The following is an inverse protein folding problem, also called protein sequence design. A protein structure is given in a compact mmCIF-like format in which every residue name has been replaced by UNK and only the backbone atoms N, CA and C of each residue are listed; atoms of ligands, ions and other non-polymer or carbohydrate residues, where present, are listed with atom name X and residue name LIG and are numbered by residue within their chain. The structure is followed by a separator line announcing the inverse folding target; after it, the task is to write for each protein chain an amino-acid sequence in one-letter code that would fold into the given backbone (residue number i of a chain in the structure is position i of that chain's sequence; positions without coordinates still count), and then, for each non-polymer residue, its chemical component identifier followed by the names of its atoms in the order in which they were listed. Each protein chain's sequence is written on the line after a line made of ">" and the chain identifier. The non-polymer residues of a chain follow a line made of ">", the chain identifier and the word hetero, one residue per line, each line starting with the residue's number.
data_IF_638097966431
#
_entry.id   IF_638097966431
#
_cell.length_a   1.000
_cell.length_b   1.000
_cell.length_c   1.000
_cell.angle_alpha   90.00
_cell.angle_beta   90.00
_cell.angle_gamma   90.00
#
_symmetry.space_group_name_H-M   'P 1'
#
loop_
_entity.id
_entity.type
_entity.pdbx_description
1 polymer ?
#
# COMPACT_ATOMS: atom_id res chain seq x y z
N UNK A 1 -10.41 8.61 -8.41
CA UNK A 1 -10.11 7.71 -6.70
C UNK A 1 -8.13 8.32 -7.32
N UNK A 2 -7.25 7.78 -5.89
CA UNK A 2 -5.71 8.23 -6.78
C UNK A 2 -5.83 6.67 -6.74
N UNK A 3 -5.41 6.05 -7.79
CA UNK A 3 -4.70 4.36 -7.65
C UNK A 3 -3.29 4.65 -7.38
N UNK A 4 -2.95 3.46 -6.49
CA UNK A 4 -1.70 3.18 -5.75
C UNK A 4 -0.24 2.18 -6.87
N UNK A 5 0.68 2.42 -6.17
CA UNK A 5 1.14 1.23 -7.13
C UNK A 5 1.44 -0.39 -6.93
N UNK A 6 0.14 -0.48 -5.77
CA UNK A 6 -0.36 -1.90 -5.36
C UNK A 6 -1.99 -1.97 -5.60
N UNK A 7 -2.84 -2.51 -6.54
CA UNK A 7 -4.19 -2.34 -6.67
C UNK A 7 -4.25 -3.39 -6.26
N UNK A 8 -5.29 -3.76 -5.20
CA UNK A 8 -5.42 -4.96 -4.42
C UNK A 8 -6.86 -5.75 -5.53
N UNK A 9 -7.91 -4.82 -5.41
CA UNK A 9 -8.95 -5.17 -6.60
C UNK A 9 -8.47 -5.93 -7.76
N UNK A 10 -7.28 -5.23 -8.70
CA UNK A 10 -7.59 -6.15 -9.86
C UNK A 10 -6.12 -6.80 -9.62
N UNK A 11 -5.74 -7.11 -8.36
CA UNK A 11 -4.49 -7.87 -7.61
C UNK A 11 -2.92 -7.64 -8.97
N UNK A 12 -2.86 -6.36 -9.08
CA UNK A 12 -1.71 -6.20 -9.27
C UNK A 12 -0.72 -5.31 -9.06
N UNK A 13 0.30 -5.20 -8.94
CA UNK A 13 1.54 -4.43 -8.57
C UNK A 13 2.86 -4.23 -9.10
N UNK A 14 2.98 -3.08 -9.41
CA UNK A 14 4.68 -2.47 -9.98
C UNK A 14 5.60 -2.16 -8.99
N UNK A 15 6.86 -2.62 -8.77
CA UNK A 15 7.35 -2.90 -7.98
C UNK A 15 9.35 -2.53 -8.47
N UNK A 16 9.84 -2.03 -7.72
CA UNK A 16 11.03 -1.86 -7.79
C UNK A 16 11.77 -3.58 -7.81
N UNK A 17 12.52 -4.10 -8.63
CA UNK A 17 13.11 -5.44 -8.45
C UNK A 17 14.22 -5.43 -7.19
N UNK A 18 14.16 -6.76 -6.17
CA UNK A 18 14.63 -6.86 -5.06
C UNK A 18 14.32 -5.66 -4.58
N UNK A 19 13.99 -4.75 -4.41
CA UNK A 19 13.39 -4.02 -3.40
C UNK A 19 12.91 -4.34 -1.88
N UNK A 20 14.17 -4.18 -0.65
CA UNK A 20 13.57 -5.00 0.90
C UNK A 20 13.01 -2.93 1.42
N UNK A 21 12.78 -2.26 1.03
CA UNK A 21 12.46 -0.95 1.57
C UNK A 21 11.28 -0.95 2.08
N UNK A 22 10.81 -0.32 3.14
CA UNK A 22 9.81 -0.05 3.72
C UNK A 22 8.72 0.66 3.70
N UNK A 23 7.32 0.07 4.02
CA UNK A 23 6.53 1.44 4.19
C UNK A 23 5.68 1.12 5.42
N UNK A 24 4.77 2.22 6.02
CA UNK A 24 4.09 2.21 7.14
C UNK A 24 2.70 2.36 6.79
N UNK A 25 1.72 1.10 7.16
CA UNK A 25 0.64 1.24 6.90
C UNK A 25 -0.40 1.83 8.38
N UNK A 26 -0.96 3.11 8.53
CA UNK A 26 -2.19 2.89 9.58
C UNK A 26 -3.14 3.92 9.08
N UNK A 27 -4.57 3.01 9.58
CA UNK A 27 -5.93 3.11 9.14
C UNK A 27 -6.14 4.24 9.43
N UNK A 28 -7.17 4.74 8.58
CA UNK A 28 -7.75 6.52 8.40
C UNK A 28 -8.17 6.57 10.33
N UNK A 29 -8.97 5.36 10.58
CA UNK A 29 -9.48 5.60 11.94
C UNK A 29 -8.29 5.47 13.27
N UNK A 30 -7.19 4.54 12.85
CA UNK A 30 -6.34 4.70 13.99
C UNK A 30 -5.38 6.74 13.91
N UNK A 31 -5.25 6.86 13.04
CA UNK A 31 -4.97 8.32 12.14
C UNK A 31 -6.15 9.54 13.47
N UNK A 32 -6.91 8.97 13.07
CA UNK A 32 -8.05 10.35 13.65
C UNK A 32 -8.36 10.04 15.22
N UNK A 33 -7.92 8.76 15.90
CA UNK A 33 -7.66 8.56 17.32
C UNK A 33 -6.95 9.01 18.05
N UNK A 34 -5.45 8.98 17.44
CA UNK A 34 -4.41 9.44 17.86
C UNK A 34 -3.83 10.65 17.69
N UNK A 35 -4.76 11.27 16.67
CA UNK A 35 -4.93 13.00 16.74
C UNK A 35 -5.97 13.76 17.57
N UNK A 36 -7.18 12.48 17.71
CA UNK A 36 -7.91 13.45 19.22
C UNK A 36 -7.70 13.16 20.38
N UNK A 37 -6.35 11.66 20.74
CA UNK A 37 -5.66 11.76 22.24
C UNK A 37 -4.64 12.81 22.31
N UNK A 38 -3.98 13.02 20.80
CA UNK A 38 -3.18 13.92 20.91
C UNK A 38 -3.55 15.64 21.22
N UNK A 39 -4.45 15.89 21.51
CA UNK A 39 -4.96 17.05 21.73
C UNK A 39 -5.56 17.46 23.07
N UNK A 40 -5.27 16.16 23.96
CA UNK A 40 -5.70 16.48 25.50
C UNK A 40 -3.95 15.45 25.74
N UNK A 41 -3.21 15.35 24.96
CA UNK A 41 -1.99 15.16 26.07
C UNK A 41 -0.92 15.71 26.55
N UNK A 42 -1.14 15.96 27.81
CA UNK A 42 -0.76 17.07 28.72
C UNK A 42 0.74 16.64 28.49
N UNK A 43 1.83 16.00 28.08
CA UNK A 43 3.14 15.90 27.71
C UNK A 43 3.55 17.04 26.76
N UNK A 44 4.68 16.76 26.55
CA UNK A 44 5.30 17.62 25.27
C UNK A 44 5.26 16.60 23.94
N UNK A 45 4.63 17.37 23.06
CA UNK A 45 4.41 16.90 21.66
C UNK A 45 5.59 16.38 20.90
N UNK A 46 5.91 15.28 20.45
CA UNK A 46 6.97 14.71 19.66
C UNK A 46 7.39 15.89 18.54
N UNK A 47 9.03 16.36 18.44
CA UNK A 47 9.27 16.75 17.78
C UNK A 47 9.28 16.20 15.99
N UNK A 48 9.03 14.30 15.84
CA UNK A 48 8.73 13.92 14.77
C UNK A 48 7.40 13.43 15.20
N UNK A 49 6.56 13.73 14.35
CA UNK A 49 4.62 12.93 14.36
C UNK A 49 4.44 11.63 13.80
N UNK A 50 5.78 10.55 13.74
CA UNK A 50 5.32 9.03 13.47
C UNK A 50 4.31 8.37 13.91
N UNK A 51 3.42 8.08 13.17
CA UNK A 51 2.14 7.68 13.69
C UNK A 51 1.88 5.95 12.76
N UNK A 52 3.12 5.04 13.66
CA UNK A 52 2.79 3.57 12.89
C UNK A 52 1.84 2.12 13.17
N UNK A 53 1.35 1.95 12.23
CA UNK A 53 0.12 0.57 12.72
C UNK A 53 0.85 -0.70 12.42
N UNK A 54 1.03 -0.71 10.84
CA UNK A 54 1.89 -2.40 10.18
C UNK A 54 3.44 -1.83 9.23
N UNK A 55 3.96 -1.90 9.73
CA UNK A 55 5.65 -1.91 9.07
C UNK A 55 6.45 -2.89 8.17
N UNK A 56 6.20 -2.95 6.90
CA UNK A 56 6.80 -4.34 6.52
C UNK A 56 7.14 -3.73 4.41
N UNK A 57 7.66 -4.42 3.77
CA UNK A 57 7.81 -4.19 2.85
C UNK A 57 7.06 -4.57 1.89
N UNK A 58 7.09 -4.08 0.25
CA UNK A 58 6.34 -4.06 -0.68
C UNK A 58 5.72 -5.43 -0.88
N UNK A 59 6.82 -6.61 -0.70
CA UNK A 59 6.79 -8.09 -1.19
C UNK A 59 5.77 -8.52 -0.09
N UNK A 60 6.14 -8.37 1.11
CA UNK A 60 5.38 -8.33 2.47
C UNK A 60 3.97 -8.15 1.89
N UNK A 61 3.35 -7.25 2.04
CA UNK A 61 2.63 -6.19 1.30
C UNK A 61 1.47 -7.39 0.58
N UNK A 62 2.28 -7.80 -0.46
CA UNK A 62 1.59 -8.70 -1.94
C UNK A 62 1.27 -10.05 -1.18
N UNK A 63 2.38 -10.39 -0.18
CA UNK A 63 2.09 -11.88 -0.10
C UNK A 63 1.05 -12.13 0.94
N UNK A 64 0.95 -11.32 1.76
CA UNK A 64 -0.13 -10.70 2.91
C UNK A 64 -1.43 -10.75 1.94
N UNK A 65 -1.53 -10.16 0.71
CA UNK A 65 -2.78 -9.68 0.07
C UNK A 65 -2.80 -11.10 -0.46
N UNK A 66 -2.20 -12.18 -0.94
CA UNK A 66 -2.26 -12.71 -1.97
C UNK A 66 -2.71 -14.33 -0.76
N UNK A 67 -2.32 -14.33 -0.09
CA UNK A 67 -2.46 -15.17 1.37
C UNK A 67 -3.85 -14.95 1.78
N UNK A 68 -4.48 -13.56 2.29
CA UNK A 68 -5.63 -13.37 2.54
C UNK A 68 -6.96 -14.04 1.62
N UNK A 69 -6.60 -13.54 0.06
CA UNK A 69 -7.48 -13.90 -1.04
C UNK A 69 -7.56 -15.78 -1.17
N UNK A 70 -6.47 -15.99 -1.74
CA UNK A 70 -5.85 -17.17 -1.88
C UNK A 70 -6.66 -18.48 -0.47
N UNK A 71 -7.58 -17.76 0.48
CA UNK A 71 -8.13 -18.51 1.80
C UNK A 71 -9.89 -18.52 1.44
N UNK A 72 -10.14 -17.77 0.45
CA UNK A 72 -11.29 -17.83 0.91
C UNK A 72 -12.65 -19.12 0.31
N UNK A 73 -12.35 -19.65 -0.76
CA UNK A 73 -12.73 -21.21 -0.89
C UNK A 73 -12.40 -22.30 -0.91
N UNK A 74 -10.42 -22.58 -0.73
CA UNK A 74 -9.89 -23.83 -0.75
C UNK A 74 -10.78 -25.05 0.41
N UNK A 75 -11.39 -24.32 1.22
CA UNK A 75 -11.88 -25.35 1.75
C UNK A 75 -13.05 -26.02 1.48
N UNK A 76 -13.94 -25.78 0.64
CA UNK A 76 -15.40 -26.35 0.05
C UNK A 76 -14.82 -26.71 -1.18
N UNK A 77 -14.13 -26.09 -2.18
CA UNK A 77 -13.64 -26.95 -3.83
C UNK A 77 -12.82 -26.75 -4.20
N UNK A 78 -11.86 -27.68 -4.41
CA UNK A 78 -10.57 -27.95 -5.09
C UNK A 78 -10.81 -27.72 -6.55
N UNK A 79 -11.15 -26.68 -7.29
CA UNK A 79 -11.00 -27.07 -8.83
C UNK A 79 -10.48 -25.49 -9.47
N UNK A 80 -9.87 -25.12 -10.66
CA UNK A 80 -9.66 -24.04 -11.43
C UNK A 80 -10.62 -23.16 -11.02
N UNK A 81 -11.79 -23.78 -11.10
CA UNK A 81 -13.11 -22.42 -11.26
C UNK A 81 -12.72 -21.72 -9.63
N UNK A 82 -12.38 -21.97 -8.89
CA UNK A 82 -12.37 -21.68 -7.68
C UNK A 82 -11.16 -20.88 -7.28
N UNK A 83 -9.79 -20.81 -8.08
CA UNK A 83 -8.89 -19.93 -8.49
C UNK A 83 -9.28 -18.63 -8.67
N UNK A 84 -10.10 -18.84 -10.17
CA UNK A 84 -10.34 -17.45 -10.53
C UNK A 84 -11.85 -16.91 -9.71
N UNK A 85 -12.65 -16.98 -8.73
CA UNK A 85 -13.22 -16.99 -8.06
C UNK A 85 -12.76 -16.86 -6.58
N UNK A 86 -11.43 -16.92 -6.23
CA UNK A 86 -11.01 -16.82 -4.89
C UNK A 86 -9.82 -15.91 -4.67
N UNK A 87 -9.21 -15.63 -5.84
CA UNK A 87 -8.29 -15.01 -6.69
C UNK A 87 -7.00 -15.65 -6.75
N UNK A 88 -6.20 -16.04 -7.39
CA UNK A 88 -4.84 -16.21 -8.00
C UNK A 88 -3.65 -15.04 -7.80
N UNK A 89 -2.64 -15.11 -8.19
CA UNK A 89 -1.41 -14.30 -7.15
C UNK A 89 -1.28 -13.03 -8.05
N UNK A 90 -0.59 -12.33 -7.70
CA UNK A 90 -0.86 -10.82 -8.29
C UNK A 90 -0.06 -10.96 -9.17
N UNK A 91 -0.66 -10.22 -10.50
CA UNK A 91 0.56 -9.84 -11.45
C UNK A 91 1.25 -8.51 -11.15
N UNK A 92 2.79 -8.57 -10.74
CA UNK A 92 3.90 -7.73 -10.34
C UNK A 92 4.88 -7.18 -11.56
N UNK A 93 4.47 -6.53 -11.88
CA UNK A 93 5.44 -5.73 -12.99
C UNK A 93 6.85 -5.08 -12.18
N UNK A 94 7.79 -5.95 -12.85
CA UNK A 94 8.86 -5.57 -11.80
C UNK A 94 10.00 -4.75 -12.32
N UNK A 95 10.29 -3.62 -12.46
CA UNK A 95 11.20 -2.45 -12.93
C UNK A 95 12.70 -2.30 -12.44
N UNK A 96 13.47 -2.22 -12.63
CA UNK A 96 14.41 -1.59 -12.27
C UNK A 96 14.89 -0.11 -11.57
N UNK A 97 15.46 -0.04 -10.55
CA UNK A 97 15.79 0.71 -9.93
C UNK A 97 16.52 2.66 -11.14
N UNK A 98 17.59 1.61 -11.69
CA UNK A 98 18.21 2.45 -12.46
C UNK A 98 17.30 3.20 -13.91
N UNK A 99 16.36 2.27 -14.04
CA UNK A 99 15.41 2.64 -15.41
C UNK A 99 14.31 3.99 -14.46
N UNK A 100 14.03 3.77 -13.45
CA UNK A 100 13.11 4.42 -12.83
C UNK A 100 14.01 5.73 -12.47
N UNK A 101 15.42 5.57 -12.05
CA UNK A 101 16.21 6.64 -11.54
C UNK A 101 16.14 7.23 -13.51
N UNK A 102 16.29 7.01 -14.28
CA UNK A 102 16.54 7.56 -15.51
C UNK A 102 15.36 7.71 -16.71
N UNK A 103 14.15 7.55 -16.12
CA UNK A 103 12.80 7.56 -16.45
C UNK A 103 12.88 6.51 -17.73
N UNK A 104 13.26 5.82 -17.80
CA UNK A 104 12.98 4.54 -19.10
C UNK A 104 12.34 3.44 -19.05
N UNK A 105 12.01 3.68 -18.11
CA UNK A 105 11.40 2.11 -17.55
C UNK A 105 9.75 1.97 -18.25
N UNK A 106 9.11 0.61 -18.41
CA UNK A 106 7.79 0.68 -18.56
C UNK A 106 7.44 -0.50 -17.78
N UNK A 107 5.82 -0.29 -18.07
CA UNK A 107 5.22 -1.22 -17.40
C UNK A 107 3.87 -1.53 -17.75
N UNK A 108 2.81 -2.29 -18.05
CA UNK A 108 1.99 -3.35 -18.53
C UNK A 108 0.61 -1.39 -18.00
N UNK A 109 0.83 -1.43 -16.47
CA UNK A 109 -0.62 -0.64 -16.14
C UNK A 109 0.35 0.61 -15.88
N UNK A 110 -0.71 1.93 -15.67
CA UNK A 110 -0.13 2.94 -14.84
C UNK A 110 -1.45 2.81 -13.86
N UNK A 111 -1.50 3.83 -12.71
CA UNK A 111 -2.40 4.22 -11.79
C UNK A 111 -2.98 5.66 -12.56
N UNK A 112 -4.32 5.23 -12.70
CA UNK A 112 -4.51 6.41 -13.78
C UNK A 112 -5.07 7.51 -12.42
N UNK A 113 -4.54 8.94 -13.02
CA UNK A 113 -4.87 10.01 -11.74
C UNK A 113 -6.02 10.28 -12.41
N UNK A 114 -7.45 10.52 -11.69
CA UNK A 114 -8.84 10.94 -11.75
C UNK A 114 -9.06 11.88 -10.94
N UNK A 115 -8.25 12.94 -11.06
CA UNK A 115 -8.70 13.82 -10.46
C UNK A 115 -9.67 14.70 -11.23
N UNK A 116 -9.94 15.97 -10.85
CA UNK A 116 -11.17 17.27 -11.52
C UNK A 116 -10.04 18.40 -12.13
N UNK A 117 -9.06 18.39 -11.31
CA UNK A 117 -8.01 19.40 -11.24
C UNK A 117 -6.86 19.10 -12.73
N UNK A 118 -7.11 18.07 -12.95
CA UNK A 118 -6.17 17.33 -13.83
C UNK A 118 -6.62 17.41 -15.21
N UNK A 119 -6.77 17.98 -16.04
CA UNK A 119 -7.07 17.68 -17.62
C UNK A 119 -6.96 16.77 -17.82
N UNK A 120 -7.99 15.95 -19.22
CA UNK A 120 -7.94 14.75 -19.08
C UNK A 120 -6.70 14.51 -20.20
N UNK A 121 -6.27 15.76 -21.02
CA UNK A 121 -5.18 15.15 -22.28
C UNK A 121 -3.62 15.20 -21.23
N UNK A 122 -3.77 15.75 -19.85
CA UNK A 122 -2.54 15.22 -19.02
C UNK A 122 -2.49 14.34 -18.42
N UNK A 123 -3.33 13.15 -18.19
CA UNK A 123 -3.61 12.50 -16.77
C UNK A 123 -2.74 11.10 -16.86
N UNK A 124 -2.37 11.05 -18.26
CA UNK A 124 -1.41 9.85 -18.35
C UNK A 124 -0.09 10.17 -18.22
N UNK A 125 0.07 11.46 -18.58
CA UNK A 125 1.97 11.58 -18.26
C UNK A 125 2.08 11.95 -16.99
N UNK A 126 1.35 12.79 -16.03
CA UNK A 126 1.11 12.88 -14.68
C UNK A 126 1.15 11.52 -13.95
N UNK A 127 0.18 10.44 -14.50
CA UNK A 127 0.16 9.42 -14.08
C UNK A 127 1.55 8.98 -13.81
N UNK A 128 1.81 8.63 -15.06
CA UNK A 128 3.35 8.05 -15.30
C UNK A 128 4.67 9.10 -14.56
N UNK A 129 4.36 9.80 -14.48
CA UNK A 129 5.29 10.66 -13.25
C UNK A 129 5.42 10.69 -11.70
N UNK A 130 4.05 10.61 -11.62
CA UNK A 130 3.51 10.25 -10.16
C UNK A 130 3.74 8.75 -9.79
N UNK A 131 3.87 8.06 -10.36
CA UNK A 131 4.04 6.56 -10.45
C UNK A 131 5.99 6.71 -10.39
N UNK A 132 6.65 7.29 -10.67
CA UNK A 132 8.22 7.23 -10.80
C UNK A 132 8.41 7.78 -9.50
N UNK A 133 7.68 8.90 -9.23
CA UNK A 133 7.80 9.52 -7.54
C UNK A 133 7.46 8.63 -6.73
N UNK A 134 6.31 7.26 -6.29
CA UNK A 134 6.08 6.94 -5.60
C UNK A 134 7.17 5.67 -5.52
N UNK A 135 7.54 5.04 -6.39
CA UNK A 135 8.91 3.81 -6.70
C UNK A 135 9.90 4.73 -5.97
N UNK A 136 10.74 5.87 -6.54
CA UNK A 136 11.66 6.81 -5.78
C UNK A 136 11.62 6.77 -4.62
N UNK A 137 10.28 7.24 -4.37
CA UNK A 137 10.19 7.46 -2.51
C UNK A 137 10.17 6.61 -1.40
N UNK A 138 9.32 5.13 -2.27
CA UNK A 138 9.49 4.04 -1.53
C UNK A 138 11.15 3.53 -1.06
N UNK A 139 11.98 3.81 -2.44
CA UNK A 139 13.37 3.20 -2.09
C UNK A 139 14.72 4.30 -1.38
N UNK A 140 13.75 5.78 -1.61
CA UNK A 140 14.33 6.61 -0.42
C UNK A 140 13.74 6.27 1.25
N UNK A 141 13.02 5.37 1.30
CA UNK A 141 12.48 5.21 2.47
C UNK A 141 11.48 5.78 2.72
N UNK A 142 10.92 7.30 2.45
CA UNK A 142 10.39 8.06 2.72
C UNK A 142 8.52 7.95 2.94
N UNK A 143 8.10 6.22 3.03
CA UNK A 143 6.67 5.86 3.11
C UNK A 143 7.30 4.90 4.65
N UNK A 144 8.49 4.99 5.04
CA UNK A 144 7.98 4.11 6.56
C UNK A 144 8.45 5.40 7.37
N UNK A 145 7.37 5.70 8.56
CA UNK A 145 7.41 6.51 9.59
C UNK A 145 7.79 6.15 10.77
N UNK A 146 8.47 6.24 11.56
CA UNK A 146 8.72 6.27 13.08
C UNK A 146 7.34 6.23 13.91
N UNK A 147 7.50 5.73 15.43
CA UNK A 147 6.28 5.57 16.46
C UNK A 147 6.53 6.09 17.76
N UNK A 148 7.04 7.80 17.29
CA UNK A 148 6.78 8.59 18.33
C UNK A 148 5.30 8.85 19.38
N UNK A 149 4.43 9.08 18.44
CA UNK A 149 2.87 8.72 18.47
C UNK A 149 2.15 7.47 19.51
N UNK A 150 2.48 6.71 18.46
CA UNK A 150 2.55 5.26 19.04
C UNK A 150 3.26 5.27 20.99
N UNK A 151 4.32 5.79 21.28
CA UNK A 151 5.00 5.83 22.26
C UNK A 151 4.89 6.83 23.50
N UNK A 152 3.64 7.52 22.94
CA UNK A 152 3.14 8.80 23.51
C UNK A 152 1.83 8.41 24.35
N UNK A 153 1.15 7.95 23.13
CA UNK A 153 -0.33 7.22 23.24
C UNK A 153 -0.18 6.47 22.70
N UNK A 154 -1.00 5.11 23.70
CA UNK A 154 -1.18 3.79 24.03
C UNK A 154 -2.55 3.89 23.33
N UNK A 155 -2.18 3.65 22.12
CA UNK A 155 -3.85 3.04 21.35
C UNK A 155 -3.43 1.76 20.93
N UNK A 156 -4.86 0.84 20.77
CA UNK A 156 -4.40 -0.82 19.91
C UNK A 156 -4.65 -0.15 18.36
N UNK A 157 -4.03 0.08 17.71
CA UNK A 157 -3.20 0.05 16.20
C UNK A 157 -3.92 -1.17 15.66
N UNK A 158 -4.71 -1.10 14.52
CA UNK A 158 -5.18 -1.70 13.45
C UNK A 158 -4.17 -2.15 12.62
N UNK A 159 -3.90 -3.62 12.64
CA UNK A 159 -2.75 -4.03 11.76
C UNK A 159 -2.95 -4.31 10.38
N UNK A 160 -2.18 -4.10 9.54
CA UNK A 160 -2.80 -4.53 7.98
C UNK A 160 -3.35 -5.90 8.03
N UNK A 161 -2.54 -6.40 8.36
CA UNK A 161 -3.52 -7.71 8.11
C UNK A 161 -5.21 -7.42 8.64
N UNK A 162 -5.43 -7.43 9.80
CA UNK A 162 -6.89 -7.17 10.76
C UNK A 162 -7.46 -6.32 9.70
N UNK A 163 -6.93 -5.29 8.99
CA UNK A 163 -7.70 -4.57 7.85
C UNK A 163 -8.09 -4.81 6.51
N UNK A 164 -6.82 -5.61 6.04
CA UNK A 164 -6.88 -6.43 4.64
C UNK A 164 -8.22 -7.71 4.45
N UNK A 165 -7.94 -8.07 5.82
CA UNK A 165 -9.28 -8.98 5.87
C UNK A 165 -10.97 -8.64 5.91
N UNK A 166 -10.61 -7.44 6.60
CA UNK A 166 -11.93 -6.91 7.04
C UNK A 166 -12.33 -6.59 5.70
N UNK A 167 -11.60 -6.10 4.41
CA UNK A 167 -11.71 -5.50 3.18
C UNK A 167 -11.78 -6.66 2.44
N UNK A 168 -11.02 -7.73 2.02
CA UNK A 168 -10.70 -8.34 1.62
C UNK A 168 -11.13 -9.94 1.42
N UNK A 169 -11.63 -10.31 2.35
CA UNK A 169 -12.53 -11.72 2.70
C UNK A 169 -13.43 -11.92 1.87
N UNK A 170 -13.45 -13.06 0.96
CA UNK A 170 -14.94 -13.21 0.20
C UNK A 170 -15.08 -12.06 -0.93
N UNK A 171 -13.43 -11.10 -1.21
CA UNK A 171 -13.67 -10.54 -2.31
C UNK A 171 -13.01 -10.94 -3.58
N UNK A 172 -13.81 -11.13 -4.68
CA UNK A 172 -13.07 -12.04 -5.84
C UNK A 172 -11.96 -11.50 -6.36
#
# INVERSE_FOLDING_TARGET
>A
MFGMFVDFEQRRAIVIDKSVAKLTLTTVEDLCATVADALDYGGEWPPIGGMSGSTMDVAGLIALGESIRSKSLKDEIDCDICLQLTGGPFQVDRVSLKDVQDNTFSTTWVPMIEHPGVPVAMRDAVSRNVLRKYLLGIERGVWSVSDEWNRCINLPYTTAEEYLRKVWVNRP
#
